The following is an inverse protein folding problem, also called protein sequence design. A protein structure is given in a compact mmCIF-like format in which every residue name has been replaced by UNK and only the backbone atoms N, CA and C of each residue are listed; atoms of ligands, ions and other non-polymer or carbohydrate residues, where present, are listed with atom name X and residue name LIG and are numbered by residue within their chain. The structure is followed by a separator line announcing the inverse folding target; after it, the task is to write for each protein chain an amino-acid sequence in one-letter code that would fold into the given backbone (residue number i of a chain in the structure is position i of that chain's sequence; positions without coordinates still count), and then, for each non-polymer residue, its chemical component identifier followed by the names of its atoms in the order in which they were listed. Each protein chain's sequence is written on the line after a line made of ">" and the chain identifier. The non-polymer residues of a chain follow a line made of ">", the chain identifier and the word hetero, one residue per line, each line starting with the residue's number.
data_IF_047491047899
#
_entry.id   IF_047491047899
#
_cell.length_a   1.000
_cell.length_b   1.000
_cell.length_c   1.000
_cell.angle_alpha   90.00
_cell.angle_beta   90.00
_cell.angle_gamma   90.00
#
_symmetry.space_group_name_H-M   'P 1'
#
loop_
_entity.id
_entity.type
_entity.pdbx_description
1 polymer ?
#
# COMPACT_ATOMS: atom_id res chain seq x y z
N UNK A 1 -12.90 -7.84 9.65
CA UNK A 1 -11.35 -7.80 9.43
C UNK A 1 -10.61 -6.57 8.44
N UNK A 2 -10.05 -7.74 7.26
CA UNK A 2 -10.24 -7.03 5.45
C UNK A 2 -10.75 -5.59 5.52
N UNK A 3 -12.28 -5.78 5.56
CA UNK A 3 -13.35 -4.52 5.73
C UNK A 3 -12.76 -3.12 6.26
N UNK A 4 -12.10 -3.11 7.33
CA UNK A 4 -11.51 -2.20 8.83
C UNK A 4 -10.74 -1.37 8.28
N UNK A 5 -9.83 -2.05 7.91
CA UNK A 5 -8.04 -1.87 7.30
C UNK A 5 -8.45 -0.81 5.75
N UNK A 6 -9.20 -1.17 4.77
CA UNK A 6 -9.32 -0.95 3.63
C UNK A 6 -10.03 0.50 4.02
N UNK A 7 -11.76 0.38 4.91
CA UNK A 7 -12.25 1.98 4.99
C UNK A 7 -10.96 2.94 6.27
N UNK A 8 -10.05 1.89 6.40
CA UNK A 8 -8.34 3.19 6.88
C UNK A 8 -8.25 3.45 5.45
N UNK A 9 -7.65 2.80 4.46
CA UNK A 9 -7.10 3.37 3.68
C UNK A 9 -7.89 4.77 3.12
N UNK A 10 -9.15 4.17 2.61
CA UNK A 10 -9.98 4.99 2.08
C UNK A 10 -10.43 6.21 2.43
N UNK A 11 -10.03 6.79 4.13
CA UNK A 11 -10.59 7.78 4.81
C UNK A 11 -8.83 8.37 4.79
N UNK A 12 -7.94 7.72 4.48
CA UNK A 12 -6.38 8.30 4.36
C UNK A 12 -6.52 8.81 2.87
N UNK A 13 -7.13 8.00 2.02
CA UNK A 13 -6.72 8.78 0.70
C UNK A 13 -7.50 9.99 0.28
N UNK A 14 -8.94 10.62 1.07
CA UNK A 14 -9.81 11.26 1.29
C UNK A 14 -8.91 12.71 1.85
N UNK A 15 -8.33 12.17 3.02
CA UNK A 15 -7.09 13.51 3.50
C UNK A 15 -6.66 14.12 2.49
N UNK A 16 -6.90 15.74 2.51
CA UNK A 16 -5.70 16.09 1.39
C UNK A 16 -4.14 16.67 2.02
N UNK A 17 -4.20 16.26 3.63
CA UNK A 17 -2.83 16.66 4.06
C UNK A 17 -2.41 15.49 4.49
N UNK A 18 -2.84 13.70 3.66
CA UNK A 18 -2.80 12.79 4.15
C UNK A 18 -1.19 12.55 3.89
N UNK A 19 -0.08 12.17 5.10
CA UNK A 19 0.96 11.62 5.13
C UNK A 19 1.46 10.45 4.61
N UNK A 20 2.65 9.86 4.22
CA UNK A 20 2.73 8.42 3.44
C UNK A 20 2.59 7.47 5.02
N UNK A 21 1.87 6.34 4.38
CA UNK A 21 1.77 5.39 5.84
C UNK A 21 2.42 4.26 5.68
N UNK A 22 2.68 3.34 7.01
CA UNK A 22 3.81 2.31 7.01
C UNK A 22 2.87 1.21 7.53
N UNK A 23 2.56 -0.10 7.12
CA UNK A 23 1.53 -0.86 7.42
C UNK A 23 2.88 -2.19 7.93
N UNK A 24 2.44 -2.06 9.23
CA UNK A 24 3.21 -3.26 9.95
C UNK A 24 2.41 -4.65 10.58
N UNK A 25 2.90 -5.23 10.58
CA UNK A 25 2.14 -6.89 11.22
C UNK A 25 3.42 -7.98 11.09
N UNK A 26 2.54 -8.84 11.22
CA UNK A 26 3.04 -10.33 11.30
C UNK A 26 2.94 -10.66 9.54
N UNK A 27 4.12 -11.42 9.58
CA UNK A 27 4.28 -11.81 7.91
C UNK A 27 3.15 -12.66 7.48
N UNK A 28 3.19 -12.90 5.79
CA UNK A 28 1.96 -13.35 5.58
C UNK A 28 0.75 -13.10 6.42
N UNK A 29 0.24 -11.80 6.63
CA UNK A 29 -1.25 -11.88 7.11
C UNK A 29 -1.86 -10.75 5.84
N UNK A 30 -1.52 -10.79 4.47
CA UNK A 30 -2.16 -10.28 3.60
C UNK A 30 -1.98 -9.04 3.22
N UNK A 31 -0.62 -8.37 3.91
CA UNK A 31 -0.58 -6.97 3.90
C UNK A 31 -0.10 -6.38 2.33
N UNK A 32 0.65 -7.08 1.73
CA UNK A 32 0.78 -6.83 0.28
C UNK A 32 -0.51 -6.93 -0.64
N UNK A 33 -1.67 -7.94 -0.10
CA UNK A 33 -2.61 -8.34 -0.97
C UNK A 33 -3.39 -6.93 -0.66
N UNK A 34 -3.84 -6.51 0.34
CA UNK A 34 -4.43 -5.33 0.68
C UNK A 34 -4.38 -3.64 0.27
N UNK A 35 -2.77 -3.96 0.12
CA UNK A 35 -2.38 -2.38 -0.60
C UNK A 35 -2.36 -2.37 -2.34
N UNK A 36 -2.25 -3.43 -2.64
CA UNK A 36 -2.18 -4.11 -4.02
C UNK A 36 -4.01 -3.70 -4.96
N UNK A 37 -4.27 -4.76 -3.45
CA UNK A 37 -6.22 -4.30 -4.25
C UNK A 37 -6.72 -2.86 -3.95
N UNK A 38 -6.33 -2.02 -2.88
CA UNK A 38 -6.81 -0.59 -3.10
C UNK A 38 -5.88 0.22 -4.03
N UNK A 39 -5.04 -0.08 -4.34
CA UNK A 39 -4.06 0.65 -5.71
C UNK A 39 -4.87 0.18 -6.85
N UNK A 40 -5.28 -0.82 -6.96
CA UNK A 40 -5.94 -1.26 -8.08
C UNK A 40 -7.44 -1.06 -7.97
N UNK A 41 -8.40 -0.45 -6.64
CA UNK A 41 -9.53 -0.24 -7.02
C UNK A 41 -9.82 1.44 -6.57
N UNK A 42 -8.97 1.82 -6.22
CA UNK A 42 -8.85 3.23 -6.25
C UNK A 42 -7.94 4.27 -6.81
N UNK A 43 -7.03 3.94 -7.62
CA UNK A 43 -6.43 4.83 -8.55
C UNK A 43 -6.39 4.11 -10.31
N UNK A 44 -6.67 5.22 -11.29
CA UNK A 44 -6.42 4.70 -12.65
C UNK A 44 -5.06 4.43 -12.82
N UNK A 45 -3.70 4.80 -11.91
CA UNK A 45 -2.73 4.78 -12.28
C UNK A 45 -2.17 4.07 -10.39
N UNK A 46 -1.29 2.90 -10.81
CA UNK A 46 -0.41 3.09 -9.54
C UNK A 46 0.75 2.36 -10.05
N UNK A 47 1.82 2.57 -8.99
CA UNK A 47 3.07 1.28 -9.16
C UNK A 47 3.42 1.13 -8.04
N UNK A 48 3.97 -0.56 -8.13
CA UNK A 48 3.98 -1.09 -7.49
C UNK A 48 6.04 -1.37 -7.28
N UNK A 49 6.24 -1.15 -6.27
CA UNK A 49 7.96 -1.67 -5.98
C UNK A 49 8.18 -2.50 -5.42
N UNK A 50 8.99 -3.50 -5.49
CA UNK A 50 9.31 -4.42 -4.43
C UNK A 50 10.79 -4.58 -4.61
N UNK A 51 11.34 -3.71 -3.58
CA UNK A 51 12.70 -3.73 -2.81
C UNK A 51 13.47 -4.93 -2.64
N UNK A 52 12.70 -6.16 -2.01
CA UNK A 52 13.43 -7.49 -2.09
C UNK A 52 13.81 -8.15 -3.25
N UNK A 53 12.52 -8.40 -4.31
CA UNK A 53 12.98 -9.13 -5.64
C UNK A 53 13.33 -8.45 -6.53
N UNK A 54 13.71 -6.72 -6.83
CA UNK A 54 14.35 -6.39 -7.84
C UNK A 54 15.07 -5.04 -6.93
N UNK A 55 16.90 -5.69 -6.67
CA UNK A 55 17.74 -5.38 -6.59
C UNK A 55 18.20 -3.85 -7.28
N UNK A 56 17.85 -4.03 -8.40
CA UNK A 56 18.01 -3.21 -8.31
C UNK A 56 17.33 -1.22 -8.85
N UNK A 57 16.39 -1.27 -8.13
CA UNK A 57 15.33 -0.30 -6.89
C UNK A 57 15.89 0.13 -6.58
N UNK A 58 17.25 -0.33 -6.15
CA UNK A 58 18.10 0.35 -4.74
C UNK A 58 18.58 1.80 -5.71
N UNK A 59 18.75 1.59 -6.66
CA UNK A 59 19.44 3.39 -7.34
C UNK A 59 18.35 4.16 -7.58
N UNK A 60 17.47 4.34 -6.95
CA UNK A 60 16.46 5.45 -7.30
C UNK A 60 16.39 6.21 -5.99
N UNK A 61 17.43 5.60 -4.90
CA UNK A 61 17.47 6.39 -3.42
C UNK A 61 18.64 6.23 -3.06
#
# INVERSE_FOLDING_TARGET
>A
MKRILYNNLLKWKSDNNRKPLLLQGARQVGKTYLVNEFGKNEYSVYIYLNFEQEPKLKSLF
#
